data_IF_068342397641
#
_entry.id   IF_068342397641
#
_cell.length_a   1.000
_cell.length_b   1.000
_cell.length_c   1.000
_cell.angle_alpha   90.00
_cell.angle_beta   90.00
_cell.angle_gamma   90.00
#
_symmetry.space_group_name_H-M   'P 1'
#
loop_
_entity.id
_entity.type
_entity.pdbx_description
1 polymer ?
#
# COMPACT_ATOMS: atom_id res chain seq x y z
N UNK A 1 -3.23 -0.68 0.14
CA UNK A 1 -1.10 -0.07 0.06
C UNK A 1 -1.39 1.51 -0.60
N UNK A 2 -0.43 2.44 0.16
CA UNK A 2 -0.39 3.67 -0.13
C UNK A 2 1.05 3.58 -0.38
N UNK A 3 1.55 4.20 -2.01
CA UNK A 3 2.58 4.41 -2.10
C UNK A 3 3.33 6.00 -2.78
N UNK A 4 4.28 6.07 -3.05
CA UNK A 4 5.09 7.35 -3.66
C UNK A 4 5.87 6.53 -4.75
N UNK A 5 6.17 6.58 -5.83
CA UNK A 5 7.27 6.58 -6.81
C UNK A 5 7.42 7.79 -7.50
N UNK A 6 8.78 8.25 -7.85
CA UNK A 6 9.41 9.11 -8.59
C UNK A 6 9.64 8.35 -10.04
N UNK A 7 9.33 7.02 -9.96
CA UNK A 7 8.85 6.37 -11.48
C UNK A 7 8.02 6.59 -12.01
N UNK A 8 8.09 6.20 -13.49
CA UNK A 8 6.69 5.92 -13.95
C UNK A 8 5.54 5.03 -13.91
N UNK A 9 4.62 5.24 -13.65
CA UNK A 9 3.88 4.01 -13.28
C UNK A 9 3.60 3.09 -13.62
N UNK A 10 3.57 2.30 -15.07
CA UNK A 10 4.53 1.76 -15.86
C UNK A 10 5.50 0.64 -15.15
N UNK A 11 6.82 1.43 -14.47
CA UNK A 11 8.00 0.56 -13.67
C UNK A 11 6.90 0.21 -12.47
N UNK A 12 6.75 0.73 -11.36
CA UNK A 12 6.07 0.95 -10.42
C UNK A 12 5.16 -0.62 -10.35
N UNK A 13 4.04 -0.65 -11.55
CA UNK A 13 3.18 -1.65 -11.20
C UNK A 13 3.99 -3.13 -11.76
N UNK A 14 5.01 -2.96 -12.60
CA UNK A 14 5.52 -4.15 -12.98
C UNK A 14 6.31 -4.57 -11.97
N UNK A 15 7.27 -3.61 -11.05
CA UNK A 15 7.93 -4.01 -10.03
C UNK A 15 7.25 -4.87 -8.97
N UNK A 16 5.54 -3.98 -8.68
CA UNK A 16 4.83 -4.61 -7.30
C UNK A 16 4.11 -5.98 -7.74
N UNK A 17 3.96 -6.62 -9.30
CA UNK A 17 3.70 -7.59 -9.90
C UNK A 17 4.67 -8.60 -9.73
N UNK A 18 5.77 -7.84 -10.06
CA UNK A 18 6.84 -8.91 -9.96
C UNK A 18 7.14 -9.14 -8.07
N UNK A 19 7.05 -8.71 -7.28
CA UNK A 19 7.45 -9.12 -6.00
C UNK A 19 6.03 -9.50 -5.13
N UNK A 20 4.68 -9.35 -5.72
CA UNK A 20 3.66 -10.16 -5.52
C UNK A 20 3.67 -11.77 -5.94
N UNK A 21 3.99 -11.68 -6.93
CA UNK A 21 3.98 -12.91 -7.45
C UNK A 21 5.59 -14.21 -7.41
N UNK A 22 6.64 -13.43 -7.29
CA UNK A 22 7.75 -13.78 -6.36
C UNK A 22 7.93 -14.04 -4.88
N UNK A 23 6.48 -13.77 -4.34
CA UNK A 23 6.60 -14.46 -2.68
C UNK A 23 6.99 -13.08 -1.94
N UNK A 24 7.44 -12.27 -2.18
CA UNK A 24 7.96 -10.83 -1.43
C UNK A 24 7.02 -10.22 -0.81
N UNK A 25 6.25 -10.17 -1.31
CA UNK A 25 4.66 -8.94 -0.66
C UNK A 25 3.94 -10.35 -0.35
N UNK A 26 3.10 -9.83 0.68
CA UNK A 26 1.90 -10.52 1.38
C UNK A 26 1.67 -10.64 0.61
N UNK A 27 0.28 -11.44 1.05
CA UNK A 27 -0.82 -12.02 -0.07
C UNK A 27 -1.49 -12.61 0.87
N UNK A 28 -2.87 -11.19 0.80
CA UNK A 28 -4.38 -12.40 1.72
C UNK A 28 -5.10 -12.86 1.01
N UNK A 29 -6.40 -13.32 1.55
CA UNK A 29 -7.04 -14.47 0.94
C UNK A 29 -8.19 -13.66 0.24
N UNK A 30 -7.96 -13.44 -1.34
CA UNK A 30 -8.72 -12.58 -1.78
C UNK A 30 -10.23 -12.66 -1.04
N UNK A 31 -10.93 -13.85 -0.57
CA UNK A 31 -12.10 -13.98 -0.96
C UNK A 31 -12.96 -12.96 0.73
N UNK A 32 -12.39 -13.75 1.27
CA UNK A 32 -12.22 -12.92 2.79
C UNK A 32 -11.58 -10.87 3.24
N UNK A 33 -10.85 -10.85 2.24
CA UNK A 33 -10.41 -9.10 1.74
C UNK A 33 -11.51 -8.87 1.14
N UNK A 34 -12.39 -9.39 0.01
CA UNK A 34 -13.30 -9.25 -0.50
C UNK A 34 -14.87 -8.59 0.47
N UNK A 35 -14.79 -9.84 1.65
CA UNK A 35 -15.57 -9.62 2.93
C UNK A 35 -15.03 -8.20 4.42
N UNK A 36 -14.28 -7.60 3.31
CA UNK A 36 -13.66 -6.83 4.70
C UNK A 36 -13.05 -7.63 5.64
N UNK A 37 -12.50 -8.77 5.39
CA UNK A 37 -11.72 -9.15 6.83
C UNK A 37 -10.24 -9.98 6.37
N UNK A 38 -9.31 -9.34 7.10
CA UNK A 38 -7.71 -9.37 7.14
C UNK A 38 -7.49 -10.78 7.27
N UNK A 39 -7.39 -11.76 6.17
CA UNK A 39 -6.69 -13.35 6.53
C UNK A 39 -5.18 -12.92 5.23
N UNK A 40 -4.07 -13.41 6.29
CA UNK A 40 -2.88 -13.90 5.46
C UNK A 40 -2.44 -14.79 5.16
N UNK A 41 -2.71 -15.75 3.70
CA UNK A 41 -2.33 -16.41 3.19
C UNK A 41 -0.54 -16.97 3.36
N UNK A 42 -0.12 -15.66 3.02
CA UNK A 42 1.61 -15.31 2.72
C UNK A 42 1.82 -14.03 3.05
N UNK A 43 2.58 -14.56 3.87
CA UNK A 43 3.24 -13.03 4.57
C UNK A 43 4.39 -12.00 3.94
N UNK A 44 4.97 -12.94 3.18
CA UNK A 44 6.06 -12.34 2.09
C UNK A 44 7.50 -11.95 2.47
N UNK A 45 8.07 -12.88 2.07
CA UNK A 45 9.91 -12.49 2.44
C UNK A 45 10.41 -11.82 3.03
N UNK A 46 10.14 -10.59 2.46
CA UNK A 46 10.73 -8.93 3.03
C UNK A 46 10.53 -8.69 4.45
N UNK A 47 9.42 -9.68 4.83
CA UNK A 47 9.27 -8.97 6.24
C UNK A 47 9.93 -9.79 7.10
N UNK A 48 10.51 -9.21 8.70
CA UNK A 48 11.33 -9.63 9.35
C UNK A 48 10.65 -11.12 9.84
N UNK A 49 11.96 -12.23 9.89
CA UNK A 49 11.42 -13.70 10.34
C UNK A 49 11.43 -14.49 8.88
N UNK A 50 10.98 -14.00 7.81
CA UNK A 50 10.44 -14.76 6.52
C UNK A 50 11.09 -14.55 5.43
N UNK A 51 12.28 -13.78 5.84
CA UNK A 51 13.33 -13.95 4.22
C UNK A 51 14.10 -15.15 4.10
N UNK A 52 13.72 -16.17 5.18
CA UNK A 52 14.38 -17.56 4.31
C UNK A 52 13.25 -18.30 4.19
N UNK A 53 12.36 -18.33 3.68
CA UNK A 53 10.99 -19.03 3.91
C UNK A 53 10.71 -19.26 2.41
N UNK A 54 11.71 -19.12 1.30
CA UNK A 54 11.21 -19.47 -0.31
C UNK A 54 10.89 -20.37 -0.56
N UNK A 55 11.78 -21.64 0.15
CA UNK A 55 11.08 -23.21 0.30
C UNK A 55 9.60 -23.23 0.44
N UNK A 56 9.28 -22.46 1.94
CA UNK A 56 8.47 -22.82 2.03
C UNK A 56 6.76 -22.22 0.91
N UNK A 57 7.15 -21.09 0.35
CA UNK A 57 6.63 -20.10 -0.78
C UNK A 57 6.47 -21.12 -2.00
N UNK A 58 7.81 -21.91 -2.47
CA UNK A 58 7.54 -23.05 -3.31
C UNK A 58 7.11 -24.19 -3.28
N UNK A 59 7.10 -24.93 -2.06
CA UNK A 59 6.03 -26.02 -1.35
C UNK A 59 4.85 -25.83 -1.35
N UNK A 60 4.47 -24.13 -1.43
CA UNK A 60 2.65 -24.04 -1.39
C UNK A 60 2.92 -23.62 -2.62
N UNK A 61 3.52 -23.16 -4.04
CA UNK A 61 3.26 -22.21 -5.30
C UNK A 61 2.37 -22.69 -5.53
N UNK A 62 1.27 -23.97 -5.81
CA UNK A 62 0.63 -24.30 -6.52
C UNK A 62 -0.97 -23.96 -6.10
N UNK A 63 -1.14 -24.27 -4.59
CA UNK A 63 -1.94 -23.72 -3.97
C UNK A 63 -1.91 -22.10 -3.92
N UNK A 64 -1.18 -20.59 -3.93
CA UNK A 64 -0.95 -19.70 -3.51
C UNK A 64 -1.12 -18.93 -4.85
N UNK A 65 -0.62 -19.25 -6.11
CA UNK A 65 -0.44 -18.90 -7.57
C UNK A 65 -1.94 -18.63 -7.96
N UNK A 66 -2.96 -18.78 -7.95
CA UNK A 66 -4.23 -19.23 -8.18
C UNK A 66 -4.75 -17.83 -7.65
N UNK A 67 -4.47 -17.95 -5.91
CA UNK A 67 -5.09 -16.76 -5.06
C UNK A 67 -4.29 -15.74 -5.26
N UNK A 68 -2.93 -15.68 -5.48
CA UNK A 68 -2.38 -14.53 -6.18
C UNK A 68 -2.92 -13.63 -7.13
N UNK A 69 -3.04 -14.34 -8.53
CA UNK A 69 -3.75 -13.81 -9.19
C UNK A 69 -5.04 -12.90 -9.23
N UNK A 70 -6.23 -13.89 -8.33
CA UNK A 70 -7.49 -13.32 -7.75
C UNK A 70 -6.82 -12.10 -7.19
N UNK A 71 -6.20 -12.22 -6.00
CA UNK A 71 -5.70 -10.93 -4.87
C UNK A 71 -5.28 -9.84 -6.33
N UNK A 72 -4.43 -9.62 -6.89
CA UNK A 72 -4.04 -9.11 -8.31
C UNK A 72 -5.31 -8.29 -9.26
N UNK A 73 -5.94 -9.13 -9.28
CA UNK A 73 -7.30 -9.13 -10.44
C UNK A 73 -8.29 -8.10 -9.35
N UNK A 74 -8.66 -8.05 -8.28
CA UNK A 74 -9.03 -7.55 -7.26
C UNK A 74 -8.69 -5.68 -6.57
N UNK A 75 -7.03 -5.46 -7.36
CA UNK A 75 -6.99 -4.78 -6.98
C UNK A 75 -7.23 -3.23 -7.81
N UNK A 76 -7.93 -2.41 -7.25
CA UNK A 76 -8.26 -0.95 -7.57
C UNK A 76 -7.25 0.38 -7.18
N UNK A 77 -6.41 0.61 -8.73
CA UNK A 77 -5.65 1.40 -8.61
C UNK A 77 -6.00 2.93 -8.86
N UNK A 78 -5.54 3.85 -7.61
CA UNK A 78 -6.08 5.33 -7.93
C UNK A 78 -4.34 5.94 -8.32
N UNK A 79 -4.18 6.88 -9.03
CA UNK A 79 -3.18 7.44 -9.71
C UNK A 79 -3.35 8.60 -9.14
N UNK A 80 -2.47 9.32 -8.66
CA UNK A 80 -2.40 10.67 -8.54
C UNK A 80 -1.04 11.29 -9.17
N UNK A 81 -1.14 11.69 -10.51
CA UNK A 81 0.32 12.63 -10.64
C UNK A 81 0.67 14.12 -10.38
N UNK A 82 1.92 14.03 -10.00
CA UNK A 82 2.42 15.26 -9.10
C UNK A 82 4.00 15.96 -9.85
N UNK A 83 4.00 16.34 -9.62
CA UNK A 83 5.03 17.50 -10.27
C UNK A 83 5.47 18.27 -9.24
N UNK A 84 5.83 17.31 -7.65
CA UNK A 84 6.17 18.12 -7.00
C UNK A 84 7.73 17.41 -6.80
N UNK A 85 8.43 17.20 -5.70
CA UNK A 85 9.81 17.00 -5.26
C UNK A 85 9.72 16.12 -4.26
N UNK A 86 10.75 14.83 -4.12
CA UNK A 86 10.55 13.39 -3.34
C UNK A 86 10.12 13.85 -2.40
N UNK A 87 10.74 14.95 -1.21
CA UNK A 87 10.24 15.28 0.25
C UNK A 87 8.96 15.30 0.11
N UNK A 88 7.87 16.23 -0.50
CA UNK A 88 6.83 16.53 -0.32
C UNK A 88 5.79 15.36 -1.28
N UNK A 89 6.33 14.44 -1.81
CA UNK A 89 5.45 13.54 -2.06
C UNK A 89 5.76 12.41 -0.90
N UNK A 90 6.99 12.13 -0.45
CA UNK A 90 6.84 11.48 0.77
C UNK A 90 5.75 11.90 1.91
N UNK A 91 5.82 13.35 2.11
CA UNK A 91 5.18 13.84 3.29
C UNK A 91 3.73 13.42 3.16
N UNK A 92 3.05 13.76 1.75
CA UNK A 92 1.64 13.54 1.19
C UNK A 92 1.41 11.93 1.42
N UNK A 93 1.86 10.85 0.57
CA UNK A 93 2.56 9.87 1.22
C UNK A 93 2.20 9.32 2.55
N UNK A 94 2.98 9.74 2.91
CA UNK A 94 2.64 9.52 4.97
C UNK A 94 1.95 10.17 5.41
N UNK A 95 0.92 11.49 5.27
CA UNK A 95 0.26 12.24 5.74
C UNK A 95 -1.11 11.69 5.28
N UNK A 96 -1.63 10.88 4.39
CA UNK A 96 -1.96 10.06 3.63
C UNK A 96 -2.53 8.83 4.50
N UNK A 97 -1.33 7.82 4.47
CA UNK A 97 -0.76 6.87 5.53
C UNK A 97 -1.43 7.06 6.82
N UNK A 98 -1.36 8.01 7.46
CA UNK A 98 -1.41 8.24 8.74
C UNK A 98 -2.68 8.57 9.22
N UNK A 99 -3.50 9.53 8.19
CA UNK A 99 -5.15 9.55 8.39
C UNK A 99 -5.52 8.34 8.34
N UNK A 100 -5.13 7.50 7.14
CA UNK A 100 -5.75 6.11 7.20
C UNK A 100 -5.91 4.96 8.59
N UNK A 101 -4.64 5.25 9.05
CA UNK A 101 -4.60 4.82 10.27
C UNK A 101 -4.84 5.54 11.42
N UNK A 102 -5.59 6.38 11.35
CA UNK A 102 -6.70 7.21 12.39
C UNK A 102 -8.10 6.45 12.16
N UNK A 103 -8.64 6.39 11.13
CA UNK A 103 -9.47 5.12 10.87
C UNK A 103 -10.22 4.34 12.07
N UNK A 104 -11.54 4.50 12.27
CA UNK A 104 -12.08 2.93 12.86
C UNK A 104 -11.80 1.86 12.68
N UNK A 105 -11.07 0.86 13.46
CA UNK A 105 -10.64 -0.40 13.28
C UNK A 105 -11.00 -0.87 12.05
N UNK A 106 -12.32 -0.99 11.28
CA UNK A 106 -12.58 -1.80 10.12
C UNK A 106 -11.44 -1.46 9.22
N UNK A 107 -10.86 -0.07 8.85
CA UNK A 107 -10.06 0.22 7.82
C UNK A 107 -8.46 0.42 7.94
N UNK A 108 -8.05 0.79 9.54
CA UNK A 108 -6.43 0.83 9.98
C UNK A 108 -5.89 -0.79 9.74
N UNK A 109 -6.15 -1.81 9.81
CA UNK A 109 -5.89 -3.34 9.48
C UNK A 109 -5.03 -3.26 7.98
N UNK A 110 -6.03 -2.90 7.34
CA UNK A 110 -5.65 -3.12 5.82
C UNK A 110 -4.27 -2.67 5.31
N UNK A 111 -3.70 -1.67 6.31
CA UNK A 111 -2.74 -1.07 5.99
C UNK A 111 -1.82 -1.96 7.14
N UNK A 112 -1.00 -2.72 6.86
CA UNK A 112 -0.03 -2.81 7.82
C UNK A 112 0.88 -2.12 9.09
N UNK A 113 1.22 -2.58 9.83
CA UNK A 113 1.83 -1.51 11.01
C UNK A 113 3.17 -1.20 10.49
N UNK A 114 3.86 -2.72 9.84
CA UNK A 114 5.13 -2.52 9.25
C UNK A 114 5.98 -1.77 8.62
N UNK A 115 4.81 -1.10 7.93
CA UNK A 115 4.88 0.13 6.85
C UNK A 115 5.51 1.39 7.77
N UNK A 116 6.97 1.81 7.31
CA UNK A 116 7.50 2.90 7.60
C UNK A 116 6.87 4.47 6.86
N UNK A 117 6.48 5.36 7.05
CA UNK A 117 6.17 6.10 6.31
C UNK A 117 6.72 7.39 6.67
N UNK A 118 6.97 8.44 6.54
CA UNK A 118 7.30 10.34 6.47
C UNK A 118 6.07 10.86 7.03
N UNK A 119 5.83 11.11 8.12
CA UNK A 119 4.93 11.79 8.75
C UNK A 119 5.32 13.09 9.92
N UNK A 120 6.73 13.54 9.83
CA UNK A 120 7.09 14.92 10.25
C UNK A 120 7.80 15.09 9.46
N UNK A 121 7.25 16.94 9.32
CA UNK A 121 8.01 17.96 8.48
C UNK A 121 9.70 18.05 9.37
N UNK A 122 10.22 19.14 8.45
CA UNK A 122 11.78 19.27 8.96
C UNK A 122 11.31 20.83 9.54
N UNK A 123 12.25 21.22 10.42
CA UNK A 123 12.16 22.66 11.29
C UNK A 123 11.22 23.75 10.09
N UNK A 124 12.79 24.15 8.81
CA UNK A 124 12.53 24.98 8.29
C UNK A 124 11.77 24.52 6.68
N UNK A 125 10.53 23.62 7.08
CA UNK A 125 9.79 23.14 5.72
C UNK A 125 8.77 23.92 6.07
N UNK A 126 7.84 24.46 4.75
CA UNK A 126 6.62 25.00 4.78
C UNK A 126 5.79 24.11 5.26
N UNK A 127 5.08 24.32 5.97
CA UNK A 127 3.35 23.91 5.75
C UNK A 127 2.98 24.19 4.92
N UNK A 128 1.57 22.53 4.36
CA UNK A 128 1.08 22.93 3.44
C UNK A 128 -0.15 22.03 3.32
N UNK A 129 -1.48 22.93 2.57
CA UNK A 129 -2.73 21.74 2.40
C UNK A 129 -2.59 21.34 0.97
N UNK A 130 -3.58 19.68 1.15
CA UNK A 130 -3.79 19.47 -0.48
C UNK A 130 -5.26 19.01 -0.43
N UNK A 131 -5.94 19.12 -1.31
CA UNK A 131 -7.14 18.52 -1.50
C UNK A 131 -7.19 17.19 -2.77
N UNK A 132 -8.01 16.20 -2.66
CA UNK A 132 -8.07 15.34 -3.72
C UNK A 132 -9.23 15.81 -4.36
N UNK A 133 -9.42 15.75 -5.82
CA UNK A 133 -9.83 16.23 -6.54
C UNK A 133 -10.12 15.03 -7.32
N UNK A 134 -11.36 14.28 -7.70
CA UNK A 134 -11.80 13.27 -8.41
C UNK A 134 -13.26 13.24 -8.86
N UNK A 135 -13.20 13.00 -10.38
CA UNK A 135 -14.55 12.87 -10.67
C UNK A 135 -15.66 11.57 -9.93
N UNK A 136 -14.96 10.83 -9.34
CA UNK A 136 -15.66 9.64 -8.59
C UNK A 136 -15.56 10.11 -6.86
N UNK A 137 -16.77 9.39 -6.08
CA UNK A 137 -15.83 9.42 -4.90
C UNK A 137 -15.25 7.70 -4.19
N UNK A 138 -14.35 8.32 -4.07
CA UNK A 138 -13.39 7.55 -3.11
C UNK A 138 -13.89 7.42 -1.72
N UNK A 139 -14.24 6.48 -0.80
CA UNK A 139 -14.45 6.06 -0.05
C UNK A 139 -13.69 5.89 0.88
N UNK A 140 -13.39 6.78 1.93
CA UNK A 140 -12.55 6.55 2.96
C UNK A 140 -11.36 7.52 3.02
N UNK A 141 -11.33 8.76 1.70
CA UNK A 141 -10.68 9.32 1.81
C UNK A 141 -10.91 10.95 2.53
N UNK A 142 -10.01 11.92 2.88
CA UNK A 142 -10.97 13.16 3.47
C UNK A 142 -10.91 13.92 2.22
N UNK A 143 -11.63 14.71 2.15
CA UNK A 143 -11.49 16.23 1.22
C UNK A 143 -10.23 16.93 1.18
N UNK A 144 -9.49 17.14 2.29
CA UNK A 144 -8.44 17.87 2.40
C UNK A 144 -7.77 17.35 3.86
N UNK A 145 -6.05 17.52 3.82
CA UNK A 145 -5.35 16.55 4.42
C UNK A 145 -4.19 18.12 4.64
N UNK A 146 -3.84 18.42 5.69
CA UNK A 146 -3.12 19.22 6.52
C UNK A 146 -1.50 19.20 6.84
N UNK A 147 -0.60 19.47 5.98
CA UNK A 147 0.75 18.93 6.72
C UNK A 147 1.76 19.63 7.13
N UNK A 148 1.84 19.99 8.61
CA UNK A 148 1.87 20.55 9.77
C UNK A 148 3.69 20.27 9.90
#
# INVERSE_FOLDING_TARGET
>A
YIGETGQSFKKRIKEHLIQTMGGNYRVPDPDDLNAGKLNILWNGLWRKGHRDRINEFIDNYELLAPKIKEYIMMLNIFLIPMDLDTRKRRLIEGYLAKYVRSQPNKISWLLADDIRYITQKKKDEQSFTFKFISSEKILGLPEKIEVN
#
